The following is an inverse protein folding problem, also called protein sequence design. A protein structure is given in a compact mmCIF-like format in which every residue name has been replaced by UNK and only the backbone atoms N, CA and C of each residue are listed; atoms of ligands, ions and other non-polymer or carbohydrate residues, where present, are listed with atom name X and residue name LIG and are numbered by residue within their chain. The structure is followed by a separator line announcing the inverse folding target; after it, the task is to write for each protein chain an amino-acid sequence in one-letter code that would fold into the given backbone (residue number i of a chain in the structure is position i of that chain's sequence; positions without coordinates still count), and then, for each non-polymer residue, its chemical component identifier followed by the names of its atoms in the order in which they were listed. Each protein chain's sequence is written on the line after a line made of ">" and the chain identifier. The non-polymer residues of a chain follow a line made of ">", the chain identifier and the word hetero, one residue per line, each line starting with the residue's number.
data_IF_273445128638
#
_entry.id   IF_273445128638
#
_cell.length_a   1.000
_cell.length_b   1.000
_cell.length_c   1.000
_cell.angle_alpha   90.00
_cell.angle_beta   90.00
_cell.angle_gamma   90.00
#
_symmetry.space_group_name_H-M   'P 1'
#
loop_
_entity.id
_entity.type
_entity.pdbx_description
1 polymer ?
#
# COMPACT_ATOMS: atom_id res chain seq x y z
N UNK A 1 33.22 13.50 16.02
CA UNK A 1 32.30 13.11 15.21
C UNK A 1 30.86 13.41 15.50
N UNK A 2 30.05 14.80 14.30
CA UNK A 2 28.73 14.34 14.71
C UNK A 2 28.12 13.44 14.33
N UNK A 3 27.37 12.91 14.96
CA UNK A 3 26.10 11.62 14.74
C UNK A 3 25.17 12.16 13.91
N UNK A 4 25.37 11.78 12.45
CA UNK A 4 24.47 11.80 11.20
C UNK A 4 22.75 11.80 11.49
N UNK A 5 21.90 12.53 11.92
CA UNK A 5 20.57 12.22 13.08
C UNK A 5 19.69 11.78 11.89
N UNK A 6 19.66 12.49 10.63
CA UNK A 6 18.94 12.09 9.55
C UNK A 6 19.37 10.82 8.61
N UNK A 7 18.15 9.82 8.75
CA UNK A 7 18.47 8.47 7.81
C UNK A 7 18.00 8.40 6.71
N UNK A 8 18.83 8.30 5.72
CA UNK A 8 18.23 7.87 4.34
C UNK A 8 18.06 6.54 4.09
N UNK A 9 16.87 6.56 3.73
CA UNK A 9 16.16 5.15 3.04
C UNK A 9 15.72 5.22 1.46
N UNK A 10 16.75 4.02 1.19
CA UNK A 10 16.50 3.87 -0.49
C UNK A 10 15.67 2.51 -0.99
N UNK A 11 14.76 2.52 -1.96
CA UNK A 11 13.94 1.21 -2.27
C UNK A 11 14.88 0.77 -3.37
N UNK A 12 14.69 -0.17 -3.19
CA UNK A 12 15.89 -1.27 -3.96
C UNK A 12 14.96 -2.24 -4.58
N UNK A 13 15.17 -2.35 -6.00
CA UNK A 13 14.21 -3.49 -6.30
C UNK A 13 15.32 -4.94 -6.66
N UNK A 14 14.81 -6.11 -7.27
CA UNK A 14 15.59 -6.92 -7.66
C UNK A 14 16.13 -6.89 -8.49
N UNK A 15 15.68 -6.04 -9.90
CA UNK A 15 16.55 -6.14 -10.93
C UNK A 15 17.84 -5.85 -11.12
N UNK A 16 18.52 -4.22 -9.51
CA UNK A 16 19.28 -3.95 -9.75
C UNK A 16 19.98 -3.93 -8.02
N UNK A 17 20.36 -4.69 -7.83
CA UNK A 17 20.45 -5.23 -6.44
C UNK A 17 22.03 -5.59 -6.18
N UNK A 18 22.98 -5.73 -6.78
CA UNK A 18 24.18 -6.21 -6.91
C UNK A 18 25.27 -5.35 -5.94
N UNK A 19 25.70 -6.04 -5.49
CA UNK A 19 26.94 -5.76 -4.15
C UNK A 19 27.71 -4.18 -4.50
N UNK A 20 27.95 -4.08 -5.54
CA UNK A 20 29.05 -3.00 -5.72
C UNK A 20 27.70 -1.88 -5.81
N UNK A 21 26.42 -1.50 -6.65
CA UNK A 21 25.40 -0.55 -6.67
C UNK A 21 24.90 -0.55 -4.69
N UNK A 22 24.85 -1.84 -3.87
CA UNK A 22 24.54 -1.16 -2.43
C UNK A 22 25.68 -0.38 -1.92
N UNK A 23 26.96 -1.01 -2.15
CA UNK A 23 27.91 -0.25 -1.98
C UNK A 23 27.99 0.80 -1.82
N UNK A 24 27.87 1.59 -2.86
CA UNK A 24 28.23 3.03 -3.53
C UNK A 24 27.10 3.42 -2.86
N UNK A 25 25.79 3.27 -2.74
CA UNK A 25 24.94 3.39 -2.09
C UNK A 25 24.85 4.16 -0.37
N UNK A 26 25.47 3.00 0.13
CA UNK A 26 26.18 2.68 1.58
C UNK A 26 27.11 3.81 1.58
N UNK A 27 28.02 4.26 0.84
CA UNK A 27 29.09 4.99 1.21
C UNK A 27 28.45 6.62 0.52
N UNK A 28 27.78 6.42 0.15
CA UNK A 28 26.92 8.23 -0.10
C UNK A 28 25.91 8.14 0.70
N UNK A 29 25.81 7.69 1.97
CA UNK A 29 25.30 7.74 2.99
C UNK A 29 23.85 6.92 3.32
N UNK A 30 23.19 6.12 2.70
CA UNK A 30 22.29 5.40 2.77
C UNK A 30 22.54 4.36 4.26
N UNK A 31 20.97 4.51 4.98
CA UNK A 31 21.29 3.45 6.29
C UNK A 31 20.36 2.47 6.17
N UNK A 32 19.08 2.42 5.45
CA UNK A 32 17.79 1.67 5.35
C UNK A 32 17.56 0.86 3.70
N UNK A 33 17.60 0.00 3.43
CA UNK A 33 17.19 -0.78 2.43
C UNK A 33 15.77 -0.82 2.15
N UNK A 34 14.49 -0.94 1.61
CA UNK A 34 13.47 -0.93 1.61
C UNK A 34 13.31 -2.04 -0.04
N UNK A 35 12.80 -2.73 0.67
CA UNK A 35 11.99 -3.60 0.14
C UNK A 35 10.30 -3.67 -0.40
N UNK A 36 9.96 -3.40 -1.41
CA UNK A 36 8.48 -3.16 -1.79
C UNK A 36 8.05 -4.61 -1.49
N UNK A 37 7.28 -4.85 -1.02
CA UNK A 37 6.61 -6.69 -1.16
C UNK A 37 5.76 -7.00 -2.55
N UNK A 38 5.31 -5.92 -2.98
CA UNK A 38 4.09 -5.58 -3.86
C UNK A 38 4.90 -6.36 -5.51
N UNK A 39 6.12 -5.94 -5.85
CA UNK A 39 6.42 -6.17 -6.77
C UNK A 39 8.09 -7.35 -7.23
N UNK A 40 8.57 -7.61 -5.95
CA UNK A 40 9.56 -8.55 -6.08
C UNK A 40 9.48 -10.41 -5.57
N UNK A 41 9.98 -10.96 -6.07
CA UNK A 41 9.81 -12.63 -6.03
C UNK A 41 10.46 -12.35 -4.37
N UNK A 42 10.70 -13.97 -4.03
CA UNK A 42 10.98 -14.24 -3.25
C UNK A 42 12.45 -14.54 -2.97
N UNK A 43 13.03 -14.90 -4.84
CA UNK A 43 14.06 -15.09 -4.42
C UNK A 43 15.04 -14.01 -4.73
N UNK A 44 14.64 -12.54 -5.78
CA UNK A 44 14.68 -11.44 -5.72
C UNK A 44 15.12 -10.96 -4.42
N UNK A 45 14.33 -11.44 -3.05
CA UNK A 45 14.14 -10.36 -1.97
C UNK A 45 15.52 -11.72 -1.24
N UNK A 46 15.98 -12.57 -1.52
CA UNK A 46 16.73 -13.24 -0.67
C UNK A 46 18.27 -13.24 -1.08
N UNK A 47 18.40 -12.26 -2.61
CA UNK A 47 19.57 -12.19 -3.36
C UNK A 47 19.63 -10.89 -3.00
N UNK A 48 18.84 -10.09 -2.82
CA UNK A 48 19.02 -8.58 -2.25
C UNK A 48 19.77 -8.38 -0.47
N UNK A 49 18.92 -9.19 0.06
CA UNK A 49 19.27 -9.29 1.49
C UNK A 49 20.74 -9.91 1.48
N UNK A 50 21.01 -10.82 1.18
CA UNK A 50 22.22 -11.70 1.01
C UNK A 50 23.35 -10.51 0.61
N UNK A 51 23.16 -9.71 -0.68
CA UNK A 51 24.22 -8.41 -0.72
C UNK A 51 24.21 -7.54 0.01
N UNK A 52 23.19 -7.13 0.72
CA UNK A 52 23.09 -6.10 1.72
C UNK A 52 24.09 -6.84 2.78
N UNK A 53 23.83 -8.03 3.46
CA UNK A 53 24.72 -8.15 4.49
C UNK A 53 26.31 -8.28 4.04
N UNK A 54 26.07 -8.81 2.74
CA UNK A 54 27.82 -8.69 2.29
C UNK A 54 28.43 -7.49 2.51
N UNK A 55 27.52 -6.46 2.09
CA UNK A 55 28.26 -5.10 1.94
C UNK A 55 28.54 -4.34 3.45
N UNK A 56 27.38 -4.74 4.41
CA UNK A 56 27.69 -4.47 5.66
C UNK A 56 26.48 -4.71 6.33
N UNK A 57 26.63 -5.26 8.13
CA UNK A 57 25.69 -5.57 8.57
C UNK A 57 24.91 -3.68 9.51
N UNK A 58 25.28 -3.06 9.09
CA UNK A 58 25.13 -1.67 9.82
C UNK A 58 23.74 -0.99 8.72
N UNK A 59 23.64 -1.57 7.72
CA UNK A 59 22.30 -1.18 6.85
C UNK A 59 21.51 -2.14 7.50
N UNK A 60 20.28 -1.85 7.66
CA UNK A 60 19.46 -1.92 8.15
C UNK A 60 18.10 -2.24 6.51
N UNK A 61 17.52 -3.14 7.07
CA UNK A 61 16.41 -4.05 5.97
C UNK A 61 15.04 -3.60 6.75
N UNK A 62 14.22 -3.18 5.48
CA UNK A 62 13.40 -2.60 5.99
C UNK A 62 12.02 -3.45 4.59
N UNK A 63 11.29 -4.26 5.03
CA UNK A 63 10.20 -4.73 4.48
C UNK A 63 8.84 -4.19 4.38
N UNK A 64 8.44 -3.41 3.31
CA UNK A 64 7.49 -3.01 3.16
C UNK A 64 5.74 -3.82 2.44
N UNK A 65 5.00 -3.87 3.67
CA UNK A 65 4.09 -4.51 3.46
C UNK A 65 3.34 -4.04 2.64
N UNK A 66 2.20 -4.51 1.77
CA UNK A 66 0.82 -3.98 0.61
C UNK A 66 -0.11 -3.55 1.63
N UNK A 67 -0.65 -4.04 2.04
CA UNK A 67 -1.37 -3.57 3.97
C UNK A 67 -2.74 -3.67 2.87
N UNK A 68 -4.39 -3.22 3.52
CA UNK A 68 -5.51 -3.46 3.31
C UNK A 68 -5.78 -2.28 2.26
N UNK A 69 -5.50 -2.73 0.85
CA UNK A 69 -5.44 -1.65 0.00
C UNK A 69 -6.50 -2.09 -0.80
N UNK A 70 -7.93 -0.99 -1.11
CA UNK A 70 -8.89 -1.16 -2.25
C UNK A 70 -8.17 -0.54 -3.62
N UNK A 71 -8.08 -1.69 -4.67
CA UNK A 71 -7.58 -0.51 -5.93
C UNK A 71 -8.89 -1.08 -7.00
N UNK A 72 -9.20 -0.63 -8.23
CA UNK A 72 -9.59 -0.33 -9.17
C UNK A 72 -9.68 -1.52 -9.90
N UNK A 73 -10.46 -1.74 -10.62
CA UNK A 73 -9.40 -3.18 -11.65
C UNK A 73 -8.73 -3.01 -12.95
N UNK A 74 -8.75 -4.15 -13.54
CA UNK A 74 -8.13 -3.36 -14.72
C UNK A 74 -8.71 -2.71 -15.98
N UNK A 75 -7.85 -1.62 -17.09
CA UNK A 75 -8.75 -1.53 -17.65
C UNK A 75 -8.05 -1.49 -18.99
N UNK A 76 -8.56 -1.70 -20.41
CA UNK A 76 -8.07 -2.03 -21.34
C UNK A 76 -6.76 -0.35 -21.97
N UNK A 77 -7.83 0.64 -21.49
CA UNK A 77 -7.30 1.64 -21.88
C UNK A 77 -6.82 2.78 -21.37
N UNK A 78 -6.32 3.67 -21.36
CA UNK A 78 -6.57 5.40 -20.23
C UNK A 78 -8.02 6.06 -20.36
N UNK A 79 -8.91 6.06 -19.73
CA UNK A 79 -10.02 6.77 -19.47
C UNK A 79 -10.23 8.08 -19.76
N UNK A 80 -10.20 8.85 -20.23
CA UNK A 80 -10.70 10.33 -19.68
C UNK A 80 -11.71 10.98 -18.91
N UNK A 81 -11.95 11.32 -17.93
CA UNK A 81 -13.45 11.71 -17.26
C UNK A 81 -13.06 13.19 -17.11
N UNK A 82 -14.00 14.08 -17.12
CA UNK A 82 -14.51 15.38 -17.17
C UNK A 82 -15.99 15.58 -15.98
N UNK A 83 -15.64 16.81 -16.11
CA UNK A 83 -16.27 17.32 -14.93
C UNK A 83 -18.35 16.94 -14.84
N UNK A 84 -18.84 16.55 -13.96
CA UNK A 84 -20.07 16.30 -14.07
C UNK A 84 -20.60 15.23 -14.92
N UNK A 85 -19.16 14.30 -15.64
CA UNK A 85 -20.04 13.02 -15.87
C UNK A 85 -20.40 11.97 -14.78
N UNK A 86 -21.05 11.17 -15.17
CA UNK A 86 -21.58 10.23 -14.06
C UNK A 86 -21.40 8.50 -14.21
N UNK A 87 -21.00 8.00 -13.43
CA UNK A 87 -19.71 6.50 -13.36
C UNK A 87 -20.20 5.62 -12.68
N UNK A 88 -20.67 4.63 -12.97
CA UNK A 88 -21.21 3.51 -11.82
C UNK A 88 -20.28 3.18 -11.35
N UNK A 89 -20.00 2.66 -9.92
CA UNK A 89 -19.24 1.71 -9.64
C UNK A 89 -19.40 0.53 -8.67
N UNK A 90 -18.86 -0.49 -8.91
CA UNK A 90 -19.35 -1.55 -8.31
C UNK A 90 -17.98 -2.32 -7.47
N UNK A 91 -18.21 -2.95 -6.11
CA UNK A 91 -17.60 -3.85 -5.44
C UNK A 91 -17.23 -5.52 -6.06
N UNK A 92 -16.27 -5.34 -7.60
CA UNK A 92 -16.21 -6.86 -8.22
C UNK A 92 -14.83 -6.69 -8.59
N UNK A 93 -14.27 -7.59 -8.43
CA UNK A 93 -12.37 -7.80 -8.63
C UNK A 93 -12.75 -8.32 -9.66
N UNK A 94 -13.34 -9.36 -10.43
CA UNK A 94 -13.10 -10.09 -11.54
C UNK A 94 -13.79 -8.94 -12.72
N UNK A 95 -14.68 -8.27 -12.44
CA UNK A 95 -14.95 -7.10 -13.36
C UNK A 95 -13.93 -6.31 -14.06
N UNK A 96 -13.66 -5.78 -15.35
CA UNK A 96 -13.07 -5.14 -16.36
C UNK A 96 -13.36 -3.69 -16.12
N UNK A 97 -12.72 -2.84 -15.43
CA UNK A 97 -12.92 -1.16 -15.61
C UNK A 97 -13.36 -0.90 -16.61
N UNK A 98 -14.61 -0.34 -17.19
CA UNK A 98 -14.83 0.67 -18.46
C UNK A 98 -15.09 1.82 -18.10
N UNK A 99 -15.49 2.44 -19.21
CA UNK A 99 -15.99 4.19 -18.98
C UNK A 99 -17.11 4.40 -18.18
N UNK A 100 -18.07 3.47 -18.16
CA UNK A 100 -19.25 3.27 -17.83
C UNK A 100 -19.32 3.19 -16.50
N UNK A 101 -18.31 2.00 -16.06
CA UNK A 101 -18.54 1.06 -14.99
C UNK A 101 -16.99 0.78 -13.89
N UNK A 102 -16.77 1.49 -13.24
CA UNK A 102 -15.36 1.79 -12.51
C UNK A 102 -15.67 -0.01 -11.50
N UNK A 103 -14.89 -0.84 -11.56
CA UNK A 103 -14.88 -1.69 -10.56
C UNK A 103 -13.52 -1.81 -9.64
N UNK A 104 -14.31 -2.46 -8.69
CA UNK A 104 -13.26 -1.72 -7.42
C UNK A 104 -12.83 -3.88 -6.62
N UNK A 105 -11.41 -3.84 -5.96
CA UNK A 105 -11.14 -5.02 -5.74
C UNK A 105 -11.77 -4.99 -4.67
N UNK A 106 -12.55 -4.64 -3.82
CA UNK A 106 -13.55 -4.90 -2.68
C UNK A 106 -14.64 -5.07 -2.80
N UNK A 107 -15.10 -6.65 -2.39
CA UNK A 107 -17.00 -6.77 -2.91
C UNK A 107 -17.58 -6.09 -2.23
N UNK A 108 -17.54 -5.76 -1.01
CA UNK A 108 -18.35 -4.45 -0.01
C UNK A 108 -18.53 -3.39 -0.35
N UNK A 109 -17.61 -2.87 -1.23
CA UNK A 109 -17.29 -1.33 -1.58
C UNK A 109 -18.71 -0.16 -1.63
N UNK A 110 -19.77 -1.08 -1.96
CA UNK A 110 -21.17 -0.71 -2.59
C UNK A 110 -21.72 -0.56 -1.06
N UNK A 111 -21.73 -1.34 -0.05
CA UNK A 111 -22.42 -1.53 1.36
C UNK A 111 -21.41 -0.54 2.25
N UNK A 112 -20.60 -0.67 2.29
CA UNK A 112 -19.41 0.71 3.14
C UNK A 112 -19.78 2.22 2.36
N UNK A 113 -20.13 2.47 1.51
CA UNK A 113 -20.14 4.08 1.25
C UNK A 113 -21.67 4.67 1.45
N UNK A 114 -22.10 5.71 1.46
CA UNK A 114 -23.00 6.22 1.54
C UNK A 114 -23.05 7.16 0.48
N UNK A 115 -24.63 7.78 0.26
CA UNK A 115 -24.37 9.00 -0.28
C UNK A 115 -24.18 10.44 0.22
N UNK A 116 -23.09 11.02 -0.71
CA UNK A 116 -22.66 12.33 -0.82
C UNK A 116 -21.50 12.18 -0.05
N UNK A 117 -20.59 10.35 -0.31
CA UNK A 117 -19.40 10.31 0.19
C UNK A 117 -18.37 10.73 -1.00
N UNK A 118 -17.39 10.95 -0.72
CA UNK A 118 -15.93 11.35 -1.68
C UNK A 118 -15.86 9.85 -2.00
N UNK A 119 -15.18 9.61 -3.47
CA UNK A 119 -14.54 8.25 -3.84
C UNK A 119 -13.13 9.54 -4.26
N UNK A 120 -11.54 8.96 -3.69
CA UNK A 120 -10.80 9.45 -4.26
C UNK A 120 -9.78 8.39 -4.92
N UNK A 121 -9.17 7.97 -6.30
CA UNK A 121 -8.80 7.32 -7.00
C UNK A 121 -7.35 7.72 -7.66
N UNK A 122 -6.56 6.99 -7.49
CA UNK A 122 -5.08 7.29 -7.54
C UNK A 122 -4.34 9.09 -7.34
N UNK A 123 -4.65 8.68 -6.01
CA UNK A 123 -4.32 9.50 -4.74
C UNK A 123 -4.72 10.95 -4.93
N UNK A 124 -6.06 11.10 -5.11
CA UNK A 124 -6.91 11.91 -5.50
C UNK A 124 -7.10 12.93 -7.15
N UNK A 125 -6.06 12.20 -8.14
CA UNK A 125 -6.22 12.39 -9.56
C UNK A 125 -7.68 12.57 -9.51
N UNK A 126 -8.54 11.38 -9.58
CA UNK A 126 -9.82 11.75 -9.80
C UNK A 126 -10.34 11.15 -8.83
N UNK A 127 -11.41 12.42 -8.45
CA UNK A 127 -12.30 12.69 -7.34
C UNK A 127 -13.80 12.36 -7.74
N UNK A 128 -14.74 11.88 -7.21
CA UNK A 128 -15.62 11.35 -7.65
C UNK A 128 -16.62 11.44 -5.67
N UNK A 129 -17.79 12.09 -6.53
CA UNK A 129 -19.00 12.37 -5.49
C UNK A 129 -20.33 11.28 -5.43
N UNK A 130 -20.50 10.21 -4.85
CA UNK A 130 -21.64 9.34 -4.47
C UNK A 130 -22.98 10.32 -4.56
N UNK A 131 -23.69 9.96 -5.71
CA UNK A 131 -24.93 10.81 -6.26
C UNK A 131 -26.26 10.20 -5.98
N UNK A 132 -26.18 8.77 -5.91
CA UNK A 132 -27.05 7.58 -5.85
C UNK A 132 -26.54 6.51 -5.81
N UNK A 133 -27.15 5.41 -4.69
CA UNK A 133 -26.69 3.89 -4.14
C UNK A 133 -27.98 3.04 -4.40
N UNK A 134 -27.46 1.83 -5.47
CA UNK A 134 -28.42 1.04 -5.46
C UNK A 134 -27.80 -0.27 -4.20
N UNK A 135 -28.33 -1.86 -4.78
CA UNK A 135 -27.68 -3.00 -4.16
C UNK A 135 -26.40 -3.29 -4.84
N UNK A 136 -26.48 -3.17 -5.69
CA UNK A 136 -25.36 -3.15 -6.50
C UNK A 136 -24.60 -2.21 -7.12
N UNK A 137 -24.77 -0.91 -7.27
CA UNK A 137 -23.74 0.01 -7.48
C UNK A 137 -23.85 1.28 -7.20
N UNK A 138 -22.63 1.78 -7.17
CA UNK A 138 -22.76 3.53 -6.68
C UNK A 138 -22.73 4.14 -8.07
N UNK A 139 -23.76 5.43 -7.86
CA UNK A 139 -23.90 6.26 -9.37
C UNK A 139 -22.86 7.30 -8.56
N UNK A 140 -21.95 7.74 -9.38
CA UNK A 140 -21.36 8.95 -8.76
C UNK A 140 -20.87 10.01 -10.02
N UNK A 141 -20.77 11.09 -9.43
CA UNK A 141 -20.43 12.07 -10.24
C UNK A 141 -19.07 12.60 -10.12
N UNK A 142 -18.23 12.94 -11.20
CA UNK A 142 -16.49 13.61 -11.71
C UNK A 142 -16.56 14.72 -11.23
N UNK A 143 -15.64 14.96 -9.89
CA UNK A 143 -15.71 16.31 -9.79
C UNK A 143 -14.36 17.39 -10.37
N UNK A 144 -13.75 16.42 -10.61
CA UNK A 144 -12.26 17.29 -11.31
C UNK A 144 -12.38 16.23 -12.93
N UNK A 145 -11.21 17.31 -13.49
CA UNK A 145 -10.65 16.24 -15.47
C UNK A 145 -9.66 15.81 -14.50
N UNK A 146 -9.83 14.48 -15.31
CA UNK A 146 -8.45 13.20 -15.09
C UNK A 146 -8.48 12.26 -15.81
N UNK A 147 -7.72 11.44 -15.93
CA UNK A 147 -7.56 9.87 -16.54
C UNK A 147 -7.29 9.29 -15.74
N UNK A 148 -7.87 8.00 -15.80
CA UNK A 148 -7.97 6.63 -15.25
C UNK A 148 -7.58 5.88 -15.43
N UNK A 149 -6.01 5.40 -15.08
CA UNK A 149 -5.02 4.24 -15.14
C UNK A 149 -5.95 3.08 -14.97
N UNK A 150 -5.17 2.35 -15.15
CA UNK A 150 -5.09 0.56 -14.58
C UNK A 150 -4.88 0.83 -13.24
N UNK A 151 -6.03 -0.10 -12.59
CA UNK A 151 -5.00 -0.84 -11.01
C UNK A 151 -4.80 0.21 -10.24
N UNK A 152 -5.95 1.16 -10.31
CA UNK A 152 -5.12 2.55 -9.75
C UNK A 152 -6.10 2.35 -7.75
N UNK A 153 -5.09 3.29 -6.70
CA UNK A 153 -5.63 3.11 -5.53
C UNK A 153 -7.08 4.23 -5.61
N UNK A 154 -7.56 3.25 -4.88
CA UNK A 154 -8.85 4.00 -4.00
C UNK A 154 -9.02 4.52 -2.56
N UNK A 155 -9.53 5.36 -2.58
CA UNK A 155 -9.48 6.09 -1.46
C UNK A 155 -10.90 6.42 -0.54
N UNK A 156 -11.53 6.25 0.45
CA UNK A 156 -12.78 6.95 0.86
C UNK A 156 -12.34 7.41 2.28
N UNK A 157 -12.48 8.87 2.07
CA UNK A 157 -12.43 10.13 3.19
C UNK A 157 -13.37 9.61 4.04
N UNK A 158 -13.29 9.36 5.40
CA UNK A 158 -14.30 8.86 6.54
C UNK A 158 -14.89 8.04 6.90
N UNK A 159 -14.77 7.29 5.37
CA UNK A 159 -15.55 5.67 5.96
C UNK A 159 -14.36 4.34 6.16
N UNK A 160 -15.00 3.41 7.10
CA UNK A 160 -14.05 2.76 7.70
C UNK A 160 -14.68 1.37 6.96
N UNK A 161 -13.46 1.21 5.90
CA UNK A 161 -13.24 0.11 4.82
C UNK A 161 -13.26 -1.38 5.85
N UNK A 162 -14.13 -2.48 5.42
CA UNK A 162 -13.62 -3.47 6.22
C UNK A 162 -13.31 -4.32 5.76
N UNK A 163 -11.83 -4.49 5.25
CA UNK A 163 -11.17 -4.74 4.92
C UNK A 163 -10.41 -5.68 6.08
N UNK A 164 -9.96 -7.26 5.96
CA UNK A 164 -8.36 -7.79 7.04
C UNK A 164 -7.25 -6.50 7.17
N UNK A 165 -6.49 -6.81 7.99
CA UNK A 165 -5.52 -6.02 8.43
C UNK A 165 -4.40 -6.26 7.57
N UNK A 166 -4.42 -7.51 7.65
CA UNK A 166 -3.26 -8.38 6.70
C UNK A 166 -3.73 -9.54 5.59
N UNK A 167 -3.26 -9.40 4.87
CA UNK A 167 -3.71 -10.07 3.91
C UNK A 167 -2.60 -11.73 4.38
N UNK A 168 -3.42 -12.68 3.65
CA UNK A 168 -2.00 -13.99 3.64
C UNK A 168 -1.23 -13.94 3.15
N UNK A 169 -0.83 -13.29 1.66
CA UNK A 169 0.33 -12.54 1.49
C UNK A 169 1.85 -11.88 2.42
N UNK A 170 0.79 -11.37 3.61
CA UNK A 170 1.62 -10.13 4.27
C UNK A 170 1.81 -11.14 5.49
N UNK A 171 1.26 -11.82 6.01
CA UNK A 171 1.76 -12.85 6.63
C UNK A 171 2.55 -13.73 6.56
N UNK A 172 2.77 -14.12 5.17
CA UNK A 172 3.76 -15.12 4.72
C UNK A 172 4.69 -14.40 4.75
N UNK A 173 4.73 -12.93 4.46
CA UNK A 173 6.12 -11.93 3.90
C UNK A 173 6.52 -11.67 5.73
N UNK A 174 5.67 -11.17 6.80
CA UNK A 174 6.14 -11.21 8.13
C UNK A 174 6.75 -12.25 8.38
N UNK A 175 6.19 -13.57 8.06
CA UNK A 175 7.05 -14.98 8.64
C UNK A 175 8.03 -15.04 8.53
N UNK A 176 8.46 -14.54 6.98
CA UNK A 176 9.95 -14.37 5.62
C UNK A 176 10.45 -13.62 6.34
N UNK A 177 10.46 -12.17 6.82
CA UNK A 177 10.92 -11.13 7.40
C UNK A 177 11.73 -11.79 8.56
N UNK A 178 10.90 -12.56 9.73
CA UNK A 178 11.21 -13.12 10.95
C UNK A 178 12.41 -14.31 10.49
N UNK A 179 12.46 -15.15 9.65
CA UNK A 179 13.35 -15.83 8.91
C UNK A 179 14.84 -15.31 8.56
N UNK A 180 14.37 -14.21 8.02
CA UNK A 180 15.55 -13.73 7.77
C UNK A 180 16.03 -12.49 8.85
N UNK A 181 15.52 -12.58 9.76
CA UNK A 181 16.74 -10.89 10.68
C UNK A 181 16.29 -9.61 10.11
N UNK A 182 14.86 -9.69 9.78
CA UNK A 182 14.47 -8.16 9.08
C UNK A 182 14.64 -6.80 10.11
N UNK A 183 15.81 -5.97 10.07
CA UNK A 183 14.98 -4.91 10.73
C UNK A 183 13.55 -4.02 11.07
N UNK A 184 12.94 -3.84 9.91
CA UNK A 184 11.74 -3.43 10.08
C UNK A 184 10.61 -3.94 9.50
N UNK A 185 9.66 -4.27 9.83
CA UNK A 185 8.26 -4.34 8.84
C UNK A 185 7.33 -2.98 8.70
N UNK A 186 7.22 -1.76 7.46
CA UNK A 186 6.66 -0.97 7.53
C UNK A 186 5.30 -1.39 6.90
N UNK A 187 4.10 -1.12 7.67
CA UNK A 187 2.83 -1.52 7.46
C UNK A 187 2.03 -0.40 6.67
N UNK A 188 2.02 -0.80 5.52
CA UNK A 188 0.61 0.34 5.13
C UNK A 188 -0.56 0.07 5.32
N UNK A 189 -1.38 1.48 4.62
CA UNK A 189 -2.48 1.80 5.33
C UNK A 189 -3.27 1.37 6.71
N UNK A 190 -2.43 1.40 7.69
CA UNK A 190 -2.94 1.62 8.60
C UNK A 190 -4.27 2.43 9.26
N UNK A 191 -4.84 1.60 9.45
CA UNK A 191 -6.41 2.66 10.05
C UNK A 191 -6.46 3.00 11.75
N UNK A 192 -5.53 1.71 12.34
CA UNK A 192 -6.45 1.74 13.70
C UNK A 192 -5.54 1.10 14.72
N UNK A 193 -5.39 1.39 15.52
CA UNK A 193 -4.38 0.77 16.82
C UNK A 193 -4.46 -0.64 16.73
N UNK A 194 -5.36 -2.04 15.67
CA UNK A 194 -5.60 -3.29 16.34
C UNK A 194 -4.71 -3.55 14.72
N UNK A 195 -4.52 -2.89 13.94
CA UNK A 195 -3.78 -3.08 12.34
C UNK A 195 -1.94 -3.47 13.00
N UNK A 196 -2.00 -2.60 13.82
CA UNK A 196 -0.26 -2.63 14.44
C UNK A 196 -0.36 -3.96 15.50
N UNK A 197 -1.44 -3.86 15.94
CA UNK A 197 -2.23 -5.26 17.15
C UNK A 197 -1.33 -6.66 16.09
N UNK A 198 -1.89 -6.74 14.95
CA UNK A 198 -2.14 -8.34 14.29
C UNK A 198 -0.14 -8.51 13.89
N UNK A 199 0.03 -7.41 13.51
CA UNK A 199 1.72 -7.72 13.50
C UNK A 199 2.02 -7.83 14.54
N UNK A 200 2.28 -7.40 15.85
CA UNK A 200 2.33 -7.60 16.84
C UNK A 200 2.71 -8.91 17.37
N UNK A 201 1.53 -9.22 17.43
CA UNK A 201 1.02 -10.83 17.64
C UNK A 201 1.86 -11.78 17.36
N UNK A 202 2.14 -11.63 15.97
CA UNK A 202 2.90 -12.71 15.06
C UNK A 202 4.43 -12.50 15.47
N UNK A 203 4.68 -11.52 15.55
CA UNK A 203 6.44 -10.98 15.81
C UNK A 203 6.28 -11.78 17.37
N UNK A 204 5.56 -11.71 18.33
CA UNK A 204 5.66 -11.75 19.51
C UNK A 204 5.53 -13.60 20.05
N UNK A 205 4.55 -14.40 18.87
CA UNK A 205 4.49 -15.41 18.93
C UNK A 205 5.92 -16.04 18.50
N UNK A 206 6.85 -15.89 17.71
CA UNK A 206 7.88 -16.06 17.11
C UNK A 206 9.58 -15.14 17.91
N UNK A 207 8.71 -14.59 19.17
CA UNK A 207 10.08 -14.00 19.84
C UNK A 207 11.14 -12.78 18.98
N UNK A 208 10.30 -11.99 18.24
CA UNK A 208 10.76 -11.61 17.33
C UNK A 208 11.06 -10.29 17.72
N UNK A 209 12.21 -9.19 17.39
CA UNK A 209 12.56 -8.08 17.89
C UNK A 209 12.33 -6.82 16.62
N UNK A 210 11.94 -7.30 15.67
CA UNK A 210 11.55 -6.96 14.42
C UNK A 210 10.34 -5.47 15.00
N UNK A 211 11.15 -4.50 14.44
CA UNK A 211 10.57 -3.04 14.58
C UNK A 211 9.04 -2.49 13.63
N UNK A 212 7.90 -2.32 14.10
CA UNK A 212 7.02 -2.19 13.28
C UNK A 212 6.99 -0.67 13.20
N UNK A 213 6.65 0.09 11.51
CA UNK A 213 6.69 1.27 11.53
C UNK A 213 4.75 1.37 10.76
N UNK A 214 4.49 1.84 10.98
CA UNK A 214 2.98 2.51 11.30
C UNK A 214 2.87 3.86 9.72
N UNK A 215 2.33 3.37 8.90
CA UNK A 215 2.64 4.17 7.68
C UNK A 215 0.74 4.86 7.64
N UNK A 216 0.96 6.22 7.94
CA UNK A 216 -0.30 6.74 8.02
C UNK A 216 -0.54 7.23 6.21
N UNK A 217 -1.83 6.72 5.35
CA UNK A 217 -1.65 6.88 4.09
C UNK A 217 -3.25 7.33 4.32
N UNK A 218 -3.84 7.28 4.95
CA UNK A 218 -5.37 7.38 4.76
C UNK A 218 -5.76 9.00 5.90
N UNK A 219 -7.04 9.42 5.10
CA UNK A 219 -7.45 10.95 6.06
C UNK A 219 -8.48 10.36 7.34
N UNK A 220 -8.24 8.82 7.74
CA UNK A 220 -8.94 8.35 9.18
C UNK A 220 -7.84 8.73 9.90
N UNK A 221 -6.69 8.51 9.72
CA UNK A 221 -5.83 9.17 11.16
C UNK A 221 -5.20 10.08 11.45
N UNK A 222 -5.46 11.35 9.88
CA UNK A 222 -5.05 12.82 10.39
C UNK A 222 -6.02 13.52 11.24
N UNK A 223 -6.95 12.92 11.03
CA UNK A 223 -8.36 13.36 12.13
C UNK A 223 -8.35 12.86 13.70
N UNK A 224 -7.69 11.60 13.85
CA UNK A 224 -7.81 11.38 15.25
C UNK A 224 -6.50 11.86 16.19
N UNK A 225 -7.20 12.37 17.47
CA UNK A 225 -6.40 12.59 18.43
C UNK A 225 -5.26 11.36 18.09
N UNK A 226 -4.12 11.83 18.48
CA UNK A 226 -3.15 10.88 19.17
C UNK A 226 -3.18 10.76 20.50
#
# INVERSE_FOLDING_TARGET
>A
MLLKQTKIVASISDRRCDVDFIKQLFEAGMNVVRMNTAHASREGFEALIANVRTVSNRIAILMDTKGPEVRTTANAEPIPYKIGEKVKIVGNPELETTRECIAVSYPNFVHDLNIGGTILIDDGDLELEVIDKTADYLLCEVKNEATLGSRKSVNVPGVRINLPSLTEKDRNNILYAIEKDIDFIAHSFVRNRQDVLDIREILDAHNSDIKIIAKIENCLLYTSPS
#
